data_IF_562192039413
#
_entry.id   IF_562192039413
#
_cell.length_a   1.000
_cell.length_b   1.000
_cell.length_c   1.000
_cell.angle_alpha   90.00
_cell.angle_beta   90.00
_cell.angle_gamma   90.00
#
_symmetry.space_group_name_H-M   'P 1'
#
loop_
_entity.id
_entity.type
_entity.pdbx_description
1 polymer ?
#
# COMPACT_ATOMS: atom_id res chain seq x y z
N UNK A 1 19.12 -23.14 -17.48
CA UNK A 1 17.04 -23.08 -18.44
C UNK A 1 16.97 -22.03 -17.42
N UNK A 2 16.78 -21.23 -17.73
CA UNK A 2 16.33 -19.67 -16.55
C UNK A 2 15.17 -19.39 -17.22
N UNK A 3 14.16 -19.86 -16.55
CA UNK A 3 12.73 -19.26 -17.27
C UNK A 3 12.84 -17.86 -16.93
N UNK A 4 12.55 -17.04 -17.96
CA UNK A 4 11.79 -16.00 -18.10
C UNK A 4 10.87 -15.44 -17.31
N UNK A 5 11.47 -14.32 -16.16
CA UNK A 5 10.60 -13.79 -15.20
C UNK A 5 10.33 -12.83 -16.32
N UNK A 6 8.81 -12.73 -16.74
CA UNK A 6 8.07 -11.52 -17.38
C UNK A 6 7.57 -10.82 -16.29
N UNK A 7 8.52 -9.50 -15.97
CA UNK A 7 7.86 -8.12 -15.42
C UNK A 7 6.92 -7.55 -16.44
N UNK A 8 5.56 -7.50 -16.22
CA UNK A 8 4.74 -6.97 -16.32
C UNK A 8 4.73 -5.65 -16.23
N UNK A 9 5.95 -4.34 -16.66
CA UNK A 9 6.34 -3.18 -16.53
C UNK A 9 4.70 -2.30 -16.88
N UNK A 10 3.64 -2.10 -16.66
CA UNK A 10 2.95 -1.76 -16.59
C UNK A 10 3.01 0.28 -16.99
N UNK A 11 3.92 0.72 -18.01
CA UNK A 11 4.99 1.98 -18.23
C UNK A 11 3.37 2.74 -18.35
N UNK A 12 2.09 2.67 -18.01
CA UNK A 12 0.99 4.01 -18.29
C UNK A 12 0.56 4.26 -16.87
N UNK A 13 1.44 4.64 -15.90
CA UNK A 13 1.20 5.64 -15.02
C UNK A 13 1.98 6.89 -14.68
N UNK A 14 1.88 7.74 -15.71
CA UNK A 14 2.92 9.12 -15.83
C UNK A 14 1.98 10.26 -14.69
N UNK A 15 1.16 9.40 -13.51
CA UNK A 15 1.05 10.69 -12.75
C UNK A 15 2.38 10.41 -11.70
N UNK A 16 3.75 11.20 -12.03
CA UNK A 16 4.46 11.27 -11.11
C UNK A 16 4.17 11.58 -9.78
N UNK A 17 4.00 10.95 -8.67
CA UNK A 17 3.36 10.86 -7.47
C UNK A 17 4.69 11.52 -6.82
N UNK A 18 5.00 12.44 -6.99
CA UNK A 18 6.44 13.14 -5.80
C UNK A 18 6.14 12.38 -4.56
N UNK A 19 6.52 11.31 -4.67
CA UNK A 19 6.17 10.95 -2.98
C UNK A 19 7.65 10.87 -2.40
N UNK A 20 7.80 12.32 -1.90
CA UNK A 20 9.02 12.92 -0.91
C UNK A 20 9.42 11.67 0.47
N UNK A 21 8.26 11.49 0.73
CA UNK A 21 8.75 10.39 1.82
C UNK A 21 7.76 9.07 1.93
N UNK A 22 8.52 7.75 2.27
CA UNK A 22 7.15 6.59 1.83
C UNK A 22 6.25 6.80 2.73
N UNK A 23 4.92 6.28 2.01
CA UNK A 23 3.66 6.20 2.64
C UNK A 23 2.99 4.58 2.61
N UNK A 24 2.57 4.36 3.35
CA UNK A 24 1.57 2.96 3.74
C UNK A 24 0.15 3.57 4.10
N UNK A 25 -0.58 3.47 2.81
CA UNK A 25 -2.37 3.71 2.70
C UNK A 25 -2.81 2.31 3.14
N UNK A 26 -3.21 2.35 4.23
CA UNK A 26 -4.39 1.05 3.88
C UNK A 26 -6.09 1.28 4.26
N UNK A 27 -6.32 0.29 3.46
CA UNK A 27 -7.72 0.62 2.56
C UNK A 27 -8.45 -0.91 3.84
N UNK A 28 -9.74 -0.28 4.26
CA UNK A 28 -10.33 -0.91 5.00
C UNK A 28 -11.54 -0.88 4.93
N UNK A 29 -12.51 -2.00 4.77
CA UNK A 29 -13.76 -1.75 4.55
C UNK A 29 -14.65 -1.96 5.74
N UNK A 30 -13.85 -2.44 6.85
CA UNK A 30 -14.87 -2.43 8.47
C UNK A 30 -13.93 -2.11 9.18
N UNK A 31 -13.53 -0.43 8.77
CA UNK A 31 -13.01 -0.18 10.22
C UNK A 31 -13.24 0.27 11.57
N UNK A 32 -14.62 -0.30 12.25
CA UNK A 32 -14.77 -0.16 13.14
C UNK A 32 -15.69 -1.67 13.30
N UNK A 33 -15.06 -2.13 13.73
CA UNK A 33 -16.08 -3.45 15.22
C UNK A 33 -14.77 -4.22 16.02
N UNK A 34 -13.66 -4.29 16.10
CA UNK A 34 -12.87 -4.84 17.16
C UNK A 34 -11.38 -4.24 16.68
N UNK A 35 -10.51 -4.78 17.96
CA UNK A 35 -9.13 -4.06 18.46
C UNK A 35 -8.34 -3.44 17.05
N UNK A 36 -8.09 -2.37 16.10
CA UNK A 36 -7.21 -2.74 14.62
C UNK A 36 -6.49 -3.46 15.08
N UNK A 37 -5.55 -4.17 14.30
CA UNK A 37 -4.53 -4.96 14.26
C UNK A 37 -3.55 -4.34 13.24
N UNK A 38 -4.15 -2.97 12.78
CA UNK A 38 -3.16 -1.65 12.04
C UNK A 38 -1.48 -1.56 12.64
N UNK A 39 -1.61 -1.30 13.86
CA UNK A 39 -0.30 -1.58 14.31
C UNK A 39 0.97 -2.51 14.10
N UNK A 40 0.17 -3.91 14.02
CA UNK A 40 1.06 -4.97 14.08
C UNK A 40 1.36 -5.12 12.48
N UNK A 41 0.68 -4.90 11.32
CA UNK A 41 0.22 -4.78 10.32
C UNK A 41 1.28 -3.96 9.98
N UNK A 42 1.61 -2.46 10.23
CA UNK A 42 2.35 -1.18 9.75
C UNK A 42 3.81 -1.82 10.29
N UNK A 43 4.04 -2.25 11.49
CA UNK A 43 5.16 -2.31 12.21
C UNK A 43 6.22 -3.52 11.23
N UNK A 44 5.32 -4.57 10.86
CA UNK A 44 5.23 -5.52 10.48
C UNK A 44 6.27 -5.46 8.86
N UNK A 45 5.31 -4.39 8.13
CA UNK A 45 5.68 -3.79 6.69
C UNK A 45 6.71 -2.83 6.48
N UNK A 46 6.72 -1.98 7.93
CA UNK A 46 8.03 -1.04 7.87
C UNK A 46 9.01 -2.49 8.42
N UNK A 47 9.39 -3.30 9.16
CA UNK A 47 9.99 -4.02 9.37
C UNK A 47 10.65 -5.00 8.13
N UNK A 48 10.00 -5.35 7.17
CA UNK A 48 9.83 -5.72 5.95
C UNK A 48 10.55 -5.18 4.87
N UNK A 49 10.23 -3.87 4.77
CA UNK A 49 10.54 -2.52 3.57
C UNK A 49 12.10 -2.01 4.25
N UNK A 50 12.42 -2.11 5.33
CA UNK A 50 13.61 -1.62 5.96
C UNK A 50 14.92 -3.08 5.68
N UNK A 51 14.37 -4.17 5.77
CA UNK A 51 15.09 -5.22 5.81
C UNK A 51 15.48 -5.30 3.89
N UNK A 52 14.44 -5.59 3.05
CA UNK A 52 14.66 -5.09 1.27
C UNK A 52 14.93 -4.31 1.05
N UNK A 53 15.45 -2.91 2.09
CA UNK A 53 16.17 -1.91 1.63
C UNK A 53 17.36 -1.97 1.91
N UNK A 54 17.32 -2.88 2.82
CA UNK A 54 19.43 -3.13 3.39
C UNK A 54 19.64 -4.68 2.21
N UNK A 55 18.98 -5.12 1.83
CA UNK A 55 19.51 -5.93 0.72
C UNK A 55 19.14 -5.34 -0.60
N UNK A 56 18.56 -4.26 -0.86
CA UNK A 56 18.61 -3.36 -2.30
C UNK A 56 20.23 -3.35 -2.75
N UNK A 57 20.47 -3.78 -4.12
CA UNK A 57 21.90 -2.96 -4.92
C UNK A 57 21.53 -1.27 -4.97
N UNK A 58 20.52 -0.77 -5.07
CA UNK A 58 20.37 0.26 -5.06
C UNK A 58 20.99 1.57 -3.66
N UNK A 59 21.14 0.28 -2.35
CA UNK A 59 21.36 1.39 -1.56
C UNK A 59 20.00 2.78 -1.23
N UNK A 60 18.96 2.63 -1.31
CA UNK A 60 17.93 3.36 -0.89
C UNK A 60 17.95 3.32 0.55
N UNK A 61 17.99 4.45 1.03
CA UNK A 61 18.29 4.71 2.52
C UNK A 61 16.81 4.65 3.17
N UNK A 62 15.88 4.03 3.45
CA UNK A 62 14.60 4.15 4.15
C UNK A 62 14.87 4.28 5.28
N UNK A 63 15.75 3.54 5.55
CA UNK A 63 16.62 3.98 7.26
C UNK A 63 15.96 5.15 7.86
N UNK A 64 16.28 6.14 6.88
CA UNK A 64 16.47 7.65 7.12
C UNK A 64 15.16 8.62 7.07
N UNK A 65 14.34 7.85 6.38
CA UNK A 65 13.16 7.69 5.99
C UNK A 65 12.14 7.81 6.98
N UNK A 66 11.02 8.69 7.49
CA UNK A 66 9.78 8.14 8.31
C UNK A 66 9.25 7.61 7.48
N UNK A 67 8.42 6.10 7.40
CA UNK A 67 7.51 5.61 6.95
C UNK A 67 5.84 6.07 7.54
N UNK A 68 5.45 7.21 6.82
CA UNK A 68 4.08 7.58 7.17
C UNK A 68 2.95 6.24 6.80
N UNK A 69 1.92 6.33 7.93
CA UNK A 69 0.54 5.49 7.79
C UNK A 69 -0.69 6.21 7.90
N UNK A 70 -2.08 6.33 7.20
CA UNK A 70 -2.47 6.75 6.15
C UNK A 70 -3.71 5.80 6.02
N UNK A 71 -5.12 5.59 6.96
CA UNK A 71 -6.00 5.19 6.64
C UNK A 71 -7.22 6.26 6.43
N UNK A 72 -7.78 6.13 5.21
CA UNK A 72 -8.86 6.89 3.95
C UNK A 72 -9.98 6.72 5.36
N UNK A 73 -10.51 7.69 5.79
CA UNK A 73 -12.19 7.66 6.08
C UNK A 73 -13.05 7.85 5.41
N UNK A 74 -12.99 8.42 3.83
CA UNK A 74 -14.01 8.87 3.01
C UNK A 74 -14.39 7.17 1.92
N UNK A 75 -13.86 6.33 2.89
CA UNK A 75 -14.17 5.17 1.93
C UNK A 75 -15.46 4.05 1.94
N UNK A 76 -16.15 3.89 1.06
CA UNK A 76 -17.13 2.82 1.35
C UNK A 76 -17.21 1.77 2.21
N UNK A 77 -18.06 1.78 3.37
CA UNK A 77 -17.32 0.58 4.59
C UNK A 77 -18.66 -0.58 4.00
N UNK A 78 -18.36 -1.80 3.89
CA UNK A 78 -19.03 -2.84 4.14
C UNK A 78 -19.90 -3.07 5.47
N UNK A 79 -21.13 -3.16 4.97
CA UNK A 79 -22.20 -3.86 6.03
C UNK A 79 -22.41 -5.24 6.36
N UNK A 80 -21.84 -6.15 5.49
CA UNK A 80 -21.81 -7.67 5.93
C UNK A 80 -20.02 -8.40 6.48
N UNK A 81 -20.11 -8.96 6.30
CA UNK A 81 -18.46 -9.69 6.72
C UNK A 81 -17.79 -10.65 5.57
N UNK A 82 -18.69 -10.89 4.18
CA UNK A 82 -17.98 -11.59 3.43
C UNK A 82 -17.62 -10.64 1.91
N UNK A 83 -18.33 -9.21 2.07
CA UNK A 83 -17.79 -8.49 0.89
C UNK A 83 -16.39 -7.70 0.68
N UNK A 84 -15.68 -8.30 1.76
CA UNK A 84 -14.13 -7.49 1.73
C UNK A 84 -13.39 -7.73 0.75
N UNK A 85 -13.40 -8.92 -0.07
CA UNK A 85 -12.51 -9.11 -1.50
C UNK A 85 -13.31 -8.11 -2.75
N UNK A 86 -14.50 -7.95 -2.61
CA UNK A 86 -15.27 -6.97 -3.27
C UNK A 86 -14.54 -5.44 -3.18
N UNK A 87 -14.65 -5.46 -2.18
CA UNK A 87 -14.31 -4.10 -1.32
C UNK A 87 -12.69 -3.61 -1.59
N UNK A 88 -11.87 -4.24 -1.57
CA UNK A 88 -10.76 -4.36 -1.83
C UNK A 88 -10.60 -3.96 -3.25
N UNK A 89 -10.88 -4.49 -4.82
CA UNK A 89 -11.24 -4.36 -6.30
C UNK A 89 -11.43 -3.45 -6.03
N UNK A 90 -13.09 -2.63 -5.69
CA UNK A 90 -13.06 -1.26 -5.97
C UNK A 90 -12.59 -0.06 -5.76
N UNK A 91 -11.78 -0.51 -4.51
CA UNK A 91 -10.59 0.50 -4.01
C UNK A 91 -9.53 0.73 -5.18
N UNK A 92 -9.01 -0.61 -5.14
CA UNK A 92 -7.79 -0.59 -6.46
C UNK A 92 -8.11 0.16 -7.34
N UNK A 93 -9.39 -0.04 -7.72
CA UNK A 93 -9.97 0.50 -9.45
C UNK A 93 -10.10 2.27 -8.93
N UNK A 94 -10.66 2.62 -7.59
CA UNK A 94 -10.22 3.91 -7.74
C UNK A 94 -9.24 4.28 -7.12
N UNK A 95 -8.18 3.85 -7.05
CA UNK A 95 -6.87 4.56 -6.69
C UNK A 95 -6.03 4.31 -7.62
N UNK A 96 -6.18 3.23 -8.98
CA UNK A 96 -5.51 3.33 -10.19
C UNK A 96 -6.42 4.42 -11.07
N UNK A 97 -7.37 4.81 -11.27
CA UNK A 97 -8.26 5.30 -12.55
C UNK A 97 -7.51 6.94 -11.91
N UNK A 98 -8.47 7.27 -10.14
CA UNK A 98 -8.09 8.40 -9.73
C UNK A 98 -7.40 8.49 -8.54
N UNK A 99 -5.97 8.78 -8.77
CA UNK A 99 -5.20 8.48 -7.56
C UNK A 99 -4.66 9.60 -6.96
N UNK A 100 -4.35 9.46 -5.64
CA UNK A 100 -4.75 10.49 -5.00
C UNK A 100 -3.98 12.03 -5.21
N UNK A 101 -4.59 12.80 -5.49
CA UNK A 101 -4.15 14.25 -5.58
C UNK A 101 -3.15 14.79 -4.31
N UNK A 102 -1.75 15.37 -4.36
CA UNK A 102 -1.16 15.63 -2.73
C UNK A 102 -1.90 17.15 -2.78
#
# INVERSE_FOLDING_TARGET
MIKSLTIISMSCFTAQLSISEPLIIIFDSQQSIELPCTEDIVNTLKTFLTRASELSARKENLLTKQIKTVIPKNLPQQENDVDCGLYILEYAQRFLLQPPIK
#
